data_IF_115559369830
#
_entry.id   IF_115559369830
#
_cell.length_a   1.000
_cell.length_b   1.000
_cell.length_c   1.000
_cell.angle_alpha   90.00
_cell.angle_beta   90.00
_cell.angle_gamma   90.00
#
_symmetry.space_group_name_H-M   'P 1'
#
loop_
_entity.id
_entity.type
_entity.pdbx_description
1 polymer ?
#
# COMPACT_ATOMS: atom_id res chain seq x y z
N UNK A 1 16.83 -11.48 -18.92
CA UNK A 1 15.79 -12.10 -19.04
C UNK A 1 14.73 -11.42 -17.94
N UNK A 2 13.84 -10.63 -18.45
CA UNK A 2 13.51 -9.69 -17.77
C UNK A 2 12.10 -10.74 -16.41
N UNK A 3 12.97 -9.99 -15.66
CA UNK A 3 12.29 -10.47 -14.26
C UNK A 3 11.05 -8.91 -14.15
N UNK A 4 9.65 -9.54 -14.92
CA UNK A 4 8.57 -8.93 -14.80
C UNK A 4 8.09 -9.18 -13.68
N UNK A 5 7.58 -7.79 -12.72
CA UNK A 5 7.26 -7.47 -11.66
C UNK A 5 5.63 -8.02 -11.69
N UNK A 6 5.32 -9.57 -10.46
CA UNK A 6 3.93 -9.60 -10.42
C UNK A 6 3.77 -9.10 -9.23
N UNK A 7 2.49 -8.26 -9.16
CA UNK A 7 2.34 -7.78 -8.10
C UNK A 7 1.78 -8.62 -6.81
N UNK A 8 2.68 -7.66 -5.69
CA UNK A 8 2.92 -8.14 -4.37
C UNK A 8 1.02 -9.07 -3.95
N UNK A 9 0.72 -9.62 -2.99
CA UNK A 9 -0.32 -10.43 -2.84
C UNK A 9 -0.82 -9.09 -2.10
N UNK A 10 -0.63 -8.14 -1.13
CA UNK A 10 -0.98 -6.80 -0.63
C UNK A 10 -1.64 -5.76 -2.27
N UNK A 11 -1.12 -5.90 -3.10
CA UNK A 11 -1.78 -5.11 -4.10
C UNK A 11 -2.76 -5.76 -4.78
N UNK A 12 -2.64 -7.35 -5.13
CA UNK A 12 -3.40 -8.12 -5.77
C UNK A 12 -4.59 -7.80 -4.59
N UNK A 13 -4.77 -7.65 -3.55
CA UNK A 13 -6.18 -8.04 -2.84
C UNK A 13 -6.52 -6.71 -2.53
N UNK A 14 -5.94 -5.73 -3.01
CA UNK A 14 -6.04 -4.21 -2.56
C UNK A 14 -7.04 -4.17 -3.79
N UNK A 15 -6.38 -4.55 -5.07
CA UNK A 15 -7.02 -3.79 -6.41
C UNK A 15 -8.31 -4.88 -6.35
N UNK A 16 -8.31 -6.11 -5.82
CA UNK A 16 -9.61 -6.63 -5.88
C UNK A 16 -10.57 -6.11 -5.18
N UNK A 17 -10.29 -5.20 -4.02
CA UNK A 17 -11.34 -4.87 -2.92
C UNK A 17 -11.54 -3.57 -3.64
N UNK A 18 -10.66 -2.80 -3.99
CA UNK A 18 -11.00 -1.47 -4.46
C UNK A 18 -11.27 -0.75 -5.75
N UNK A 19 -11.14 -1.66 -6.99
CA UNK A 19 -11.78 -1.91 -8.29
C UNK A 19 -13.34 -1.58 -8.36
N UNK A 20 -13.90 -1.94 -7.34
CA UNK A 20 -15.36 -1.76 -7.47
C UNK A 20 -15.64 -0.45 -6.47
N UNK A 21 -16.38 0.36 -7.25
CA UNK A 21 -16.52 1.87 -6.77
C UNK A 21 -17.35 1.85 -5.56
N UNK A 22 -18.16 1.00 -5.47
CA UNK A 22 -19.09 0.80 -4.22
C UNK A 22 -18.31 0.72 -2.81
N UNK A 23 -17.21 -0.22 -2.81
CA UNK A 23 -16.24 0.18 -1.70
C UNK A 23 -15.44 1.45 -1.49
N UNK A 24 -14.91 2.16 -2.40
CA UNK A 24 -14.36 3.30 -2.23
C UNK A 24 -15.54 3.81 -2.03
N UNK A 25 -16.58 4.14 -2.53
CA UNK A 25 -17.73 4.91 -1.91
C UNK A 25 -17.67 4.96 -0.03
N UNK A 26 -18.27 3.54 0.24
CA UNK A 26 -18.13 3.55 1.45
C UNK A 26 -16.88 3.73 2.50
N UNK A 27 -15.69 3.66 1.50
CA UNK A 27 -14.39 4.29 2.27
C UNK A 27 -14.65 5.60 2.67
N UNK A 28 -14.74 6.71 1.61
CA UNK A 28 -15.05 7.99 1.64
C UNK A 28 -15.74 8.51 2.61
N UNK A 29 -17.40 7.41 2.39
CA UNK A 29 -18.24 8.09 3.57
C UNK A 29 -17.94 7.77 4.76
N UNK A 30 -17.33 6.95 4.82
CA UNK A 30 -16.52 5.63 6.33
C UNK A 30 -15.48 7.30 6.96
N UNK A 31 -14.55 7.41 6.62
CA UNK A 31 -13.28 7.95 6.83
C UNK A 31 -13.63 9.77 6.80
N UNK A 32 -13.85 9.93 5.08
CA UNK A 32 -13.33 11.22 5.29
C UNK A 32 -14.28 12.38 5.73
N UNK A 33 -13.63 13.98 6.06
CA UNK A 33 -14.47 14.48 6.34
C UNK A 33 -15.99 15.10 5.92
N UNK A 34 -17.10 15.02 6.32
CA UNK A 34 -18.13 15.65 5.69
C UNK A 34 -18.73 17.03 4.80
N UNK A 35 -17.63 17.50 5.39
CA UNK A 35 -17.41 18.83 4.32
C UNK A 35 -16.62 18.05 2.85
N UNK A 36 -15.98 17.57 2.46
CA UNK A 36 -15.62 16.65 1.95
C UNK A 36 -16.58 15.60 1.20
N UNK A 37 -16.98 15.07 1.80
CA UNK A 37 -18.43 13.99 1.52
C UNK A 37 -19.14 14.97 0.40
N UNK A 38 -19.62 16.48 0.80
CA UNK A 38 -20.55 17.11 0.22
C UNK A 38 -19.90 17.69 -0.88
N UNK A 39 -19.16 17.95 -0.75
CA UNK A 39 -18.69 18.29 -1.99
C UNK A 39 -17.99 17.05 -3.52
N UNK A 40 -18.21 15.94 -2.87
CA UNK A 40 -18.31 15.10 -4.35
C UNK A 40 -19.78 14.47 -4.93
N UNK A 41 -19.83 14.29 -6.00
CA UNK A 41 -20.62 13.24 -6.36
C UNK A 41 -20.62 11.43 -6.81
N UNK A 42 -20.38 10.84 -5.19
CA UNK A 42 -20.21 9.84 -5.25
C UNK A 42 -20.86 8.76 -6.09
N UNK A 43 -22.01 9.10 -6.68
CA UNK A 43 -22.98 8.23 -7.45
C UNK A 43 -22.11 8.12 -8.80
N UNK A 44 -21.68 9.19 -8.74
CA UNK A 44 -20.93 9.43 -10.43
C UNK A 44 -19.15 8.81 -10.44
N UNK A 45 -19.23 8.26 -9.24
CA UNK A 45 -17.63 7.48 -9.02
C UNK A 45 -17.11 6.50 -10.17
N UNK A 46 -15.91 6.66 -10.68
CA UNK A 46 -15.45 5.91 -11.78
C UNK A 46 -13.51 5.49 -11.79
N UNK A 47 -13.82 4.29 -11.60
CA UNK A 47 -12.17 4.12 -11.85
C UNK A 47 -11.86 4.14 -13.21
N UNK A 48 -10.34 4.93 -13.25
CA UNK A 48 -9.91 4.96 -14.48
C UNK A 48 -9.03 3.84 -15.28
N UNK A 49 -9.47 3.94 -16.09
CA UNK A 49 -8.12 3.17 -16.65
C UNK A 49 -7.06 3.09 -16.73
N UNK A 50 -6.23 2.01 -16.73
CA UNK A 50 -4.53 2.52 -16.63
C UNK A 50 -3.45 3.04 -17.80
N UNK A 51 -4.38 4.31 -18.66
CA UNK A 51 -3.79 5.19 -19.61
C UNK A 51 -3.08 5.83 -18.73
N UNK A 52 -3.71 6.32 -17.39
CA UNK A 52 -2.56 7.78 -17.03
C UNK A 52 -1.80 7.40 -16.18
N UNK A 53 -0.97 6.62 -16.42
CA UNK A 53 -0.02 6.25 -15.39
C UNK A 53 1.17 5.35 -16.58
N UNK A 54 2.53 6.53 -16.87
CA UNK A 54 3.35 5.82 -17.56
C UNK A 54 4.09 4.77 -17.27
N UNK A 55 4.06 3.59 -18.20
CA UNK A 55 4.67 2.31 -17.95
C UNK A 55 5.92 2.22 -16.92
N UNK A 56 6.60 3.14 -16.71
CA UNK A 56 7.41 3.20 -15.38
C UNK A 56 6.74 3.29 -14.23
N UNK A 57 5.79 3.46 -14.24
CA UNK A 57 4.88 4.27 -12.92
C UNK A 57 4.50 2.55 -12.29
N UNK A 58 4.14 2.23 -13.92
CA UNK A 58 3.35 0.79 -13.62
C UNK A 58 4.18 -0.74 -12.61
N UNK A 59 5.45 -0.13 -12.53
CA UNK A 59 5.95 -1.39 -12.20
C UNK A 59 6.71 -0.92 -10.61
N UNK A 60 6.09 0.11 -10.19
CA UNK A 60 6.34 0.63 -8.51
C UNK A 60 4.89 0.36 -7.60
N UNK A 61 3.81 0.01 -7.95
CA UNK A 61 2.95 0.31 -7.43
C UNK A 61 1.31 0.45 -7.68
N UNK A 62 0.46 0.26 -6.99
CA UNK A 62 -1.08 -0.69 -7.20
C UNK A 62 -2.02 0.58 -6.62
N UNK A 63 -1.54 1.90 -7.31
CA UNK A 63 -2.24 2.92 -7.20
C UNK A 63 -3.49 2.82 -7.48
N UNK A 64 -4.81 2.83 -7.56
CA UNK A 64 -6.04 3.44 -7.90
C UNK A 64 -6.67 4.73 -8.18
N UNK A 65 -6.82 4.84 -9.21
CA UNK A 65 -6.92 6.44 -9.38
C UNK A 65 -8.58 6.42 -9.71
N UNK A 66 -9.57 6.89 -9.17
CA UNK A 66 -10.88 7.36 -9.40
C UNK A 66 -10.91 9.07 -9.62
N UNK A 67 -12.10 9.13 -10.72
CA UNK A 67 -12.24 10.46 -10.87
C UNK A 67 -14.43 10.70 -11.01
N UNK A 68 -14.35 11.46 -9.93
CA UNK A 68 -15.36 12.13 -9.25
C UNK A 68 -15.93 13.05 -9.93
N UNK A 69 -17.22 13.62 -10.01
CA UNK A 69 -17.24 15.19 -10.44
C UNK A 69 -17.26 15.34 -9.14
N UNK A 70 -17.05 16.79 -8.52
CA UNK A 70 -17.05 18.21 -8.04
C UNK A 70 -18.60 18.85 -8.07
N UNK A 71 -19.21 18.72 -6.75
CA UNK A 71 -20.14 19.73 -6.54
C UNK A 71 -20.09 21.26 -5.79
N UNK A 72 -19.67 22.36 -6.09
CA UNK A 72 -19.74 23.42 -5.30
C UNK A 72 -20.38 23.37 -4.34
N UNK A 73 -20.64 25.02 -3.80
CA UNK A 73 -21.51 25.26 -2.27
C UNK A 73 -22.71 25.70 -2.85
N UNK A 74 -23.24 25.94 -3.84
CA UNK A 74 -24.35 26.29 -4.70
C UNK A 74 -25.11 24.95 -5.25
N UNK A 75 -24.40 23.39 -4.91
CA UNK A 75 -25.45 22.46 -5.49
C UNK A 75 -25.02 22.11 -6.86
N UNK A 76 -24.05 23.07 -7.80
CA UNK A 76 -24.08 22.88 -8.99
C UNK A 76 -22.60 21.92 -9.17
N UNK A 77 -23.00 20.80 -10.00
CA UNK A 77 -21.87 19.64 -10.21
C UNK A 77 -21.11 20.18 -11.47
N UNK A 78 -19.90 20.43 -10.62
CA UNK A 78 -18.40 21.16 -12.07
C UNK A 78 -18.20 20.20 -12.99
N UNK A 79 -17.67 20.47 -13.86
CA UNK A 79 -16.93 19.95 -15.26
C UNK A 79 -15.75 19.27 -14.78
N UNK A 80 -15.27 19.51 -13.49
CA UNK A 80 -14.26 19.22 -13.55
C UNK A 80 -14.09 18.63 -12.34
N UNK A 81 -13.25 17.41 -12.50
CA UNK A 81 -13.39 15.94 -12.09
C UNK A 81 -12.08 16.14 -10.54
N UNK A 82 -12.56 15.49 -9.13
CA UNK A 82 -11.43 15.36 -8.67
C UNK A 82 -10.66 14.02 -8.73
N UNK A 83 -9.49 13.55 -9.08
CA UNK A 83 -8.82 12.28 -8.77
C UNK A 83 -8.55 12.40 -7.42
N UNK A 84 -9.05 10.99 -6.77
CA UNK A 84 -9.29 10.18 -5.73
C UNK A 84 -8.19 9.25 -5.87
N UNK A 85 -6.73 9.01 -5.59
CA UNK A 85 -5.21 8.91 -5.85
C UNK A 85 -5.52 7.62 -4.57
N UNK A 86 -6.09 6.28 -4.57
CA UNK A 86 -6.00 5.32 -3.58
C UNK A 86 -4.50 4.41 -3.29
N UNK A 87 -3.63 5.01 -2.51
CA UNK A 87 -2.47 4.31 -2.11
C UNK A 87 -2.60 3.05 -0.86
N UNK A 88 -2.09 2.08 -0.97
CA UNK A 88 -1.81 1.32 0.20
C UNK A 88 -0.48 1.14 0.57
N UNK A 89 -0.16 1.11 1.32
CA UNK A 89 1.37 0.66 2.27
C UNK A 89 1.41 0.05 3.73
N UNK A 90 1.99 -0.56 3.32
CA UNK A 90 2.28 -2.31 4.95
C UNK A 90 3.68 -1.98 5.26
N UNK A 91 4.64 -1.17 4.94
CA UNK A 91 5.48 -0.36 6.02
C UNK A 91 5.47 1.12 5.74
N UNK A 92 6.08 1.72 7.07
CA UNK A 92 6.72 2.90 6.67
C UNK A 92 7.45 3.28 6.18
N UNK A 93 7.53 4.46 4.94
CA UNK A 93 8.17 5.09 3.92
C UNK A 93 8.29 6.39 4.03
N UNK A 94 9.49 6.85 4.46
CA UNK A 94 9.64 7.97 4.94
C UNK A 94 9.46 9.31 3.28
N UNK A 95 9.61 8.89 2.25
CA UNK A 95 9.60 8.98 1.27
C UNK A 95 8.15 8.98 0.56
N UNK A 96 7.25 8.87 1.31
CA UNK A 96 5.79 8.63 0.50
C UNK A 96 5.17 9.93 0.24
N UNK A 97 5.34 10.75 0.91
CA UNK A 97 5.08 12.22 0.78
C UNK A 97 5.34 13.25 -0.86
N UNK A 98 6.29 12.65 -0.91
CA UNK A 98 7.60 12.96 -2.49
C UNK A 98 6.65 11.92 -3.50
N UNK A 99 6.56 10.89 -3.48
CA UNK A 99 6.12 9.84 -4.58
C UNK A 99 4.78 10.71 -4.35
N UNK A 100 3.63 10.56 -3.60
CA UNK A 100 2.48 11.42 -4.07
C UNK A 100 2.56 12.14 -4.67
N UNK A 101 3.11 13.34 -4.49
CA UNK A 101 3.96 14.86 -4.97
C UNK A 101 3.87 14.45 -6.47
N UNK A 102 5.01 13.53 -6.67
CA UNK A 102 5.20 12.63 -7.79
C UNK A 102 4.15 12.24 -9.21
N UNK A 103 3.37 11.75 -8.58
CA UNK A 103 2.10 11.23 -9.22
C UNK A 103 0.99 12.30 -9.78
N UNK A 104 0.78 13.03 -9.12
CA UNK A 104 -0.17 14.34 -8.91
C UNK A 104 0.56 14.90 -9.74
N UNK A 105 1.57 15.20 -10.08
CA UNK A 105 2.21 15.88 -11.30
C UNK A 105 2.87 15.19 -12.53
N UNK A 106 2.59 13.94 -12.15
CA UNK A 106 2.31 13.64 -13.36
C UNK A 106 0.91 13.44 -14.24
N UNK A 107 0.17 12.96 -13.49
CA UNK A 107 -1.36 13.46 -13.73
C UNK A 107 -1.77 14.45 -14.19
N UNK A 108 -1.23 15.85 -13.89
CA UNK A 108 -1.19 17.05 -13.98
C UNK A 108 -0.68 17.36 -15.48
N UNK A 109 0.80 16.74 -15.73
CA UNK A 109 1.37 16.45 -16.87
C UNK A 109 0.69 16.10 -18.14
N UNK A 110 0.19 14.93 -18.35
CA UNK A 110 -0.58 13.79 -18.72
C UNK A 110 -1.97 14.51 -19.42
N UNK A 111 -2.77 15.29 -18.38
CA UNK A 111 -3.56 16.57 -18.94
C UNK A 111 -3.43 17.90 -19.78
N UNK A 112 -2.16 17.75 -19.10
CA UNK A 112 -1.81 18.94 -20.36
C UNK A 112 -1.05 18.81 -21.61
N UNK A 113 -0.42 17.27 -21.22
CA UNK A 113 -0.06 16.82 -22.97
C UNK A 113 -1.26 16.29 -23.42
N UNK A 114 -2.59 16.29 -23.25
CA UNK A 114 -3.67 15.86 -23.88
C UNK A 114 -4.99 17.08 -23.90
N UNK A 115 -4.35 17.85 -23.79
CA UNK A 115 -5.08 19.24 -23.84
C UNK A 115 -6.16 19.41 -22.92
N UNK A 116 -6.57 18.64 -21.89
CA UNK A 116 -6.97 18.40 -20.79
C UNK A 116 -7.18 19.52 -19.95
N UNK A 117 -7.99 20.10 -19.14
CA UNK A 117 -8.18 21.00 -18.10
C UNK A 117 -7.36 20.36 -16.98
N UNK A 118 -6.64 20.88 -16.59
CA UNK A 118 -5.98 20.47 -14.49
C UNK A 118 -7.37 20.35 -13.93
N UNK A 119 -6.83 19.08 -13.29
CA UNK A 119 -7.85 19.05 -11.86
C UNK A 119 -7.47 18.34 -10.58
N UNK A 120 -8.33 19.03 -9.84
CA UNK A 120 -7.80 18.30 -8.17
C UNK A 120 -7.28 17.14 -8.22
N UNK A 121 -6.51 17.19 -7.28
CA UNK A 121 -5.99 15.19 -7.38
C UNK A 121 -5.55 15.14 -5.54
N UNK A 122 -6.81 14.36 -5.29
CA UNK A 122 -6.85 14.18 -3.96
C UNK A 122 -6.04 12.96 -3.56
N UNK A 123 -5.38 12.42 -2.80
CA UNK A 123 -4.53 11.64 -2.22
C UNK A 123 -5.18 11.18 -0.90
N UNK A 124 -5.50 9.47 -0.76
CA UNK A 124 -5.76 8.92 0.40
C UNK A 124 -4.88 7.10 0.42
N UNK A 125 -3.78 7.73 1.41
CA UNK A 125 -3.14 6.22 1.79
C UNK A 125 -4.06 5.57 2.85
N UNK A 126 -4.05 4.18 2.31
CA UNK A 126 -4.13 3.00 3.67
C UNK A 126 -3.27 2.71 4.11
N UNK A 127 -2.97 2.54 5.22
CA UNK A 127 -1.49 2.25 6.13
C UNK A 127 -2.21 0.79 6.83
N UNK A 128 -1.81 -0.38 6.83
CA UNK A 128 -1.51 -1.41 7.30
C UNK A 128 -0.85 -2.20 7.84
N UNK A 129 0.35 -1.44 8.46
CA UNK A 129 1.60 -2.00 9.00
C UNK A 129 1.32 -2.41 10.34
N UNK A 130 2.51 -2.85 11.18
CA UNK A 130 2.45 -3.53 12.55
C UNK A 130 2.52 -2.67 13.87
N UNK A 131 2.87 -1.57 13.24
CA UNK A 131 3.07 0.02 14.32
C UNK A 131 2.44 1.22 13.47
N UNK A 132 1.94 2.10 14.53
CA UNK A 132 1.68 2.81 14.15
C UNK A 132 2.16 4.19 12.98
N UNK A 133 1.90 4.93 11.87
CA UNK A 133 2.77 5.85 10.79
C UNK A 133 3.20 7.02 11.85
N UNK A 134 4.64 7.21 10.98
CA UNK A 134 5.73 7.90 12.17
C UNK A 134 6.03 8.53 11.02
N UNK A 135 5.92 8.64 9.53
CA UNK A 135 6.98 8.95 8.57
C UNK A 135 5.95 10.49 8.45
N UNK A 136 6.62 11.52 7.76
CA UNK A 136 6.12 12.51 7.78
C UNK A 136 4.70 12.74 6.76
N UNK A 137 3.71 14.00 6.88
CA UNK A 137 2.77 13.74 5.94
C UNK A 137 2.46 14.88 5.40
N UNK A 138 3.06 15.47 5.93
CA UNK A 138 3.55 17.42 4.51
C UNK A 138 4.70 17.47 4.22
N UNK A 139 4.86 18.14 2.98
CA UNK A 139 6.19 18.42 2.35
C UNK A 139 6.98 18.65 3.22
N UNK A 140 6.43 20.21 3.89
CA UNK A 140 6.84 21.01 4.68
C UNK A 140 7.71 20.13 6.57
N UNK A 141 7.56 19.08 6.68
CA UNK A 141 7.53 18.11 7.59
C UNK A 141 9.19 17.32 6.76
N UNK A 142 8.80 16.45 5.59
CA UNK A 142 9.64 16.00 4.85
C UNK A 142 10.71 16.48 4.80
N UNK A 143 10.63 18.29 4.03
CA UNK A 143 12.06 19.10 4.04
C UNK A 143 12.38 19.62 5.54
N UNK A 144 12.26 19.90 6.27
CA UNK A 144 12.06 20.58 7.22
C UNK A 144 12.09 22.05 7.30
N UNK A 145 11.29 22.66 6.34
CA UNK A 145 11.22 24.00 5.82
C UNK A 145 11.08 25.06 6.98
N UNK A 146 11.99 25.59 7.11
CA UNK A 146 11.89 27.17 8.00
C UNK A 146 10.49 27.69 7.74
N UNK A 147 9.85 28.34 9.02
CA UNK A 147 8.70 29.20 8.76
C UNK A 147 8.56 30.63 8.33
N UNK A 148 10.05 30.82 7.90
CA UNK A 148 9.50 32.02 7.03
C UNK A 148 9.77 31.92 5.48
N UNK A 149 10.30 29.88 5.42
CA UNK A 149 10.21 30.16 4.17
C UNK A 149 9.06 29.33 3.81
N UNK A 150 7.69 28.91 4.31
CA UNK A 150 6.47 28.09 4.31
C UNK A 150 5.85 29.12 3.25
N UNK A 151 5.42 30.40 3.39
CA UNK A 151 4.74 31.48 2.28
C UNK A 151 5.12 30.95 0.64
N UNK A 152 6.43 30.67 0.90
CA UNK A 152 7.23 30.45 -0.62
C UNK A 152 7.37 29.34 -1.01
N UNK A 153 7.31 28.45 -0.09
CA UNK A 153 7.51 26.62 -0.58
C UNK A 153 6.02 25.94 -0.77
N UNK A 154 6.25 24.88 -1.81
CA UNK A 154 4.85 24.31 -2.16
C UNK A 154 4.38 23.66 -1.19
N UNK A 155 3.12 23.67 -0.50
CA UNK A 155 2.59 23.46 -0.09
C UNK A 155 1.69 21.56 -0.20
N UNK A 156 2.08 20.43 0.74
CA UNK A 156 1.22 19.49 -0.02
C UNK A 156 1.40 18.64 1.46
N UNK A 157 0.26 17.74 1.41
CA UNK A 157 -0.40 17.13 2.88
C UNK A 157 -1.24 16.12 1.89
N UNK A 158 -1.17 14.84 2.94
CA UNK A 158 -2.39 13.43 2.42
C UNK A 158 -2.71 12.82 3.69
N UNK A 159 -4.01 12.78 3.79
CA UNK A 159 -4.56 12.10 4.40
C UNK A 159 -4.07 10.68 4.62
N UNK A 160 -4.43 10.30 6.23
CA UNK A 160 -3.52 8.85 6.20
C UNK A 160 -4.62 7.72 6.65
N UNK A 161 -4.80 6.67 6.01
CA UNK A 161 -6.10 5.99 7.25
C UNK A 161 -4.97 4.90 7.89
N UNK A 162 -4.63 5.00 8.90
CA UNK A 162 -3.52 4.23 9.90
C UNK A 162 -5.01 3.13 10.91
N UNK A 163 -4.76 1.59 9.79
CA UNK A 163 -5.74 0.77 10.21
C UNK A 163 -4.78 0.02 11.56
N UNK A 164 -3.80 1.04 12.12
CA UNK A 164 -3.44 0.38 13.70
C UNK A 164 -4.29 0.92 14.84
N UNK A 165 -4.40 2.51 14.20
CA UNK A 165 -5.32 3.07 15.50
C UNK A 165 -6.86 2.78 15.24
N UNK A 166 -7.26 2.49 14.01
CA UNK A 166 -8.85 2.80 13.99
C UNK A 166 -9.55 1.17 14.58
N UNK A 167 -10.20 1.47 15.60
CA UNK A 167 -10.92 0.19 16.09
C UNK A 167 -11.82 -0.90 15.22
N UNK A 168 -12.10 -2.20 15.46
CA UNK A 168 -12.48 -2.56 14.59
C UNK A 168 -13.91 -2.63 14.17
N UNK A 169 -14.26 -2.09 14.59
CA UNK A 169 -16.14 -1.59 14.98
C UNK A 169 -16.17 -0.55 14.06
N UNK A 170 -14.89 0.58 13.89
CA UNK A 170 -14.91 1.45 13.35
C UNK A 170 -13.65 1.85 12.01
N UNK A 171 -14.00 0.55 11.59
CA UNK A 171 -13.13 0.43 10.33
C UNK A 171 -14.13 0.42 8.99
N UNK A 172 -15.49 0.14 8.99
CA UNK A 172 -16.30 0.53 7.92
C UNK A 172 -17.58 0.22 8.49
N UNK A 173 -18.99 0.98 8.11
CA UNK A 173 -20.04 0.89 7.74
C UNK A 173 -20.48 -0.50 7.53
N UNK A 174 -20.19 -0.41 6.09
CA UNK A 174 -20.18 -1.77 5.09
C UNK A 174 -19.39 -2.76 5.73
N UNK A 175 -20.10 -4.09 5.19
CA UNK A 175 -19.40 -5.53 5.83
C UNK A 175 -18.55 -5.77 5.09
N UNK A 176 -18.33 -5.54 3.85
CA UNK A 176 -17.40 -5.86 3.07
C UNK A 176 -16.36 -5.24 2.52
N UNK A 177 -16.33 -3.88 2.76
CA UNK A 177 -15.40 -2.60 3.21
C UNK A 177 -14.44 -3.11 4.46
N UNK A 178 -15.72 -3.28 5.55
CA UNK A 178 -14.95 -3.72 7.04
C UNK A 178 -14.17 -4.95 7.17
N UNK A 179 -14.61 -5.98 6.38
CA UNK A 179 -13.61 -6.99 6.48
C UNK A 179 -12.46 -6.88 5.83
N UNK A 180 -12.44 -6.10 4.27
CA UNK A 180 -11.32 -6.08 3.33
C UNK A 180 -10.16 -5.34 4.47
N UNK A 181 -10.95 -4.27 5.06
CA UNK A 181 -9.84 -3.29 5.96
C UNK A 181 -9.63 -4.23 7.45
N UNK A 182 -10.36 -5.07 7.92
CA UNK A 182 -10.09 -6.06 8.95
C UNK A 182 -9.06 -7.22 8.42
N UNK A 183 -8.93 -7.39 7.12
CA UNK A 183 -7.70 -8.59 6.44
C UNK A 183 -6.42 -7.63 6.35
N UNK A 184 -6.39 -6.33 5.62
CA UNK A 184 -5.15 -5.90 5.83
C UNK A 184 -5.10 -5.80 7.00
N UNK A 185 -5.51 -4.58 8.10
CA UNK A 185 -5.19 -4.97 9.24
C UNK A 185 -4.28 -5.78 9.90
N UNK A 186 -4.69 -7.14 9.79
CA UNK A 186 -4.44 -8.25 10.48
C UNK A 186 -3.75 -9.30 9.74
N UNK A 187 -3.75 -9.12 8.74
CA UNK A 187 -2.72 -9.79 7.87
C UNK A 187 -1.27 -10.57 8.19
N UNK A 188 -0.62 -9.74 9.02
CA UNK A 188 0.56 -10.73 9.62
C UNK A 188 0.67 -11.03 11.65
N UNK A 189 -0.48 -10.45 11.82
CA UNK A 189 -1.08 -10.37 13.02
C UNK A 189 -1.46 -11.93 13.92
N UNK A 190 -0.62 -12.26 14.55
CA UNK A 190 -1.87 -13.52 15.48
C UNK A 190 -3.22 -13.77 15.87
N UNK A 191 -3.80 -12.61 15.82
CA UNK A 191 -5.25 -12.29 16.01
C UNK A 191 -5.94 -12.25 15.20
N UNK A 192 -5.35 -12.53 13.49
CA UNK A 192 -5.89 -13.30 12.47
C UNK A 192 -6.61 -14.67 12.90
N UNK A 193 -6.31 -15.20 13.38
CA UNK A 193 -6.69 -16.77 13.49
C UNK A 193 -8.22 -16.86 14.67
N UNK A 194 -8.24 -15.80 15.43
CA UNK A 194 -9.25 -15.33 16.05
C UNK A 194 -10.54 -14.71 15.78
N UNK A 195 -10.12 -14.20 14.69
CA UNK A 195 -11.02 -12.92 14.08
C UNK A 195 -11.34 -13.73 12.30
N UNK A 196 -10.72 -14.82 11.99
CA UNK A 196 -11.03 -15.23 10.52
C UNK A 196 -12.53 -15.66 10.64
N UNK A 197 -13.30 -16.29 11.48
CA UNK A 197 -14.64 -16.54 10.71
C UNK A 197 -15.48 -15.31 10.91
N UNK A 198 -15.43 -14.03 11.35
CA UNK A 198 -16.23 -13.43 12.10
C UNK A 198 -16.21 -12.34 10.47
N UNK A 199 -14.39 -12.53 10.10
CA UNK A 199 -14.59 -11.45 9.19
C UNK A 199 -14.72 -12.08 7.70
N UNK A 200 -14.68 -13.69 7.59
CA UNK A 200 -14.79 -14.14 6.82
C UNK A 200 -16.50 -14.40 6.05
N UNK A 201 -17.10 -14.25 7.24
CA UNK A 201 -18.66 -14.40 7.20
C UNK A 201 -19.50 -13.03 7.07
N UNK A 202 -18.47 -11.70 7.05
CA UNK A 202 -18.98 -10.47 6.76
C UNK A 202 -18.78 -10.53 5.30
N UNK A 203 -17.99 -10.90 4.93
CA UNK A 203 -17.00 -10.65 3.72
C UNK A 203 -17.98 -11.22 2.52
N UNK A 204 -18.67 -12.18 3.12
CA UNK A 204 -19.56 -12.28 2.19
C UNK A 204 -21.19 -12.15 2.61
N UNK A 205 -21.54 -11.50 2.81
CA UNK A 205 -22.82 -10.78 3.47
C UNK A 205 -23.32 -10.10 2.17
N UNK A 206 -24.71 -10.64 1.96
CA UNK A 206 -25.49 -9.76 1.33
C UNK A 206 -24.83 -10.01 -0.43
N UNK A 207 -24.18 -11.39 -0.45
CA UNK A 207 -23.09 -11.06 -1.85
C UNK A 207 -24.10 -12.53 -2.41
N UNK A 208 -23.79 -11.99 -3.88
CA UNK A 208 -24.56 -13.17 -4.81
C UNK A 208 -23.46 -14.54 -4.63
N UNK A 209 -23.63 -15.50 -5.20
CA UNK A 209 -23.33 -17.05 -4.80
C UNK A 209 -21.25 -16.83 -6.13
N UNK A 210 -21.63 -16.20 -7.09
CA UNK A 210 -20.36 -16.34 -7.83
C UNK A 210 -19.61 -14.88 -7.22
N UNK A 211 -20.08 -14.23 -6.50
CA UNK A 211 -19.80 -12.49 -5.77
C UNK A 211 -19.01 -13.59 -4.25
N UNK A 212 -19.48 -14.52 -3.73
CA UNK A 212 -19.10 -15.15 -2.75
C UNK A 212 -17.99 -15.96 -2.80
N UNK A 213 -18.08 -16.87 -3.89
CA UNK A 213 -16.55 -17.70 -4.53
C UNK A 213 -15.46 -16.16 -4.85
N UNK A 214 -15.72 -15.33 -5.48
CA UNK A 214 -14.59 -14.76 -5.82
C UNK A 214 -14.17 -14.17 -4.57
N UNK A 215 -14.69 -13.47 -3.51
CA UNK A 215 -14.31 -12.65 -2.48
C UNK A 215 -13.71 -14.02 -1.68
N UNK A 216 -14.19 -14.70 -1.51
CA UNK A 216 -13.35 -15.63 -0.68
C UNK A 216 -12.10 -16.35 -1.11
N UNK A 217 -12.09 -16.63 -2.40
CA UNK A 217 -10.99 -17.04 -3.12
C UNK A 217 -9.74 -15.81 -2.93
N UNK A 218 -10.01 -14.61 -2.87
CA UNK A 218 -9.34 -13.32 -3.21
C UNK A 218 -8.46 -13.24 -1.66
N UNK A 219 -9.77 -13.72 -1.01
CA UNK A 219 -9.31 -13.67 0.68
C UNK A 219 -8.17 -14.93 1.25
N UNK A 220 -8.77 -16.05 0.69
CA UNK A 220 -7.55 -17.18 1.32
C UNK A 220 -6.30 -17.14 0.21
N UNK A 221 -6.98 -16.64 -0.97
CA UNK A 221 -5.55 -16.35 -1.32
C UNK A 221 -4.20 -15.21 -0.95
N UNK A 222 -5.07 -14.42 -0.11
CA UNK A 222 -4.13 -12.76 0.36
C UNK A 222 -3.67 -13.53 1.70
N UNK A 223 -4.74 -14.24 2.69
CA UNK A 223 -4.23 -14.41 3.90
C UNK A 223 -3.46 -15.59 3.64
N UNK A 224 -3.04 -16.86 2.80
CA UNK A 224 -1.81 -18.34 2.47
C UNK A 224 -0.95 -16.48 2.05
N UNK A 225 -0.73 -15.79 1.43
CA UNK A 225 -0.09 -14.97 0.91
C UNK A 225 1.23 -13.82 1.99
N UNK A 226 -0.02 -13.46 2.78
CA UNK A 226 0.98 -12.59 3.78
C UNK A 226 0.72 -12.93 5.34
N UNK A 227 0.08 -14.23 5.61
CA UNK A 227 0.54 -14.78 6.66
C UNK A 227 0.92 -16.33 6.95
N UNK A 228 2.09 -16.48 6.35
CA UNK A 228 2.68 -17.94 5.71
C UNK A 228 2.66 -18.59 7.33
N UNK A 229 2.10 -18.31 8.57
CA UNK A 229 1.93 -19.31 9.91
C UNK A 229 0.83 -19.25 10.28
N UNK A 230 -0.23 -18.60 9.64
CA UNK A 230 -1.51 -19.72 9.61
C UNK A 230 -1.78 -21.16 9.32
N UNK A 231 -2.50 -21.37 10.87
CA UNK A 231 -2.41 -22.49 10.23
C UNK A 231 -3.63 -22.86 9.62
N UNK A 232 -2.99 -24.08 8.65
CA UNK A 232 -4.21 -24.51 7.28
C UNK A 232 -5.11 -25.65 8.14
N UNK A 233 -5.47 -26.03 9.71
CA UNK A 233 -5.99 -26.79 9.36
C UNK A 233 -7.56 -25.72 9.78
N UNK A 234 -6.83 -24.70 11.27
CA UNK A 234 -8.10 -23.81 11.25
C UNK A 234 -8.69 -23.14 9.95
N UNK A 235 -7.77 -22.40 8.83
CA UNK A 235 -8.33 -21.75 8.15
C UNK A 235 -9.29 -22.87 7.15
N UNK A 236 -8.92 -23.91 7.01
CA UNK A 236 -9.72 -25.17 5.94
C UNK A 236 -10.88 -25.08 6.64
N UNK A 237 -10.85 -25.26 8.06
CA UNK A 237 -11.99 -25.87 9.25
C UNK A 237 -13.32 -24.41 8.91
N UNK A 238 -12.93 -22.90 9.06
CA UNK A 238 -13.51 -21.86 8.87
C UNK A 238 -14.01 -21.74 7.70
N UNK A 239 -13.00 -22.19 6.47
CA UNK A 239 -14.13 -22.10 5.05
C UNK A 239 -15.15 -23.15 5.13
N UNK A 240 -14.72 -24.36 5.63
CA UNK A 240 -15.74 -25.08 5.34
C UNK A 240 -16.67 -24.91 6.40
N UNK A 241 -16.51 -24.52 7.62
CA UNK A 241 -17.98 -24.07 8.20
C UNK A 241 -18.97 -22.94 7.77
N UNK A 242 -18.30 -21.90 6.59
CA UNK A 242 -18.49 -20.77 6.57
C UNK A 242 -19.54 -21.46 4.93
N UNK A 243 -19.23 -22.09 3.95
CA UNK A 243 -19.30 -22.77 2.94
C UNK A 243 -19.51 -24.59 3.31
N UNK A 244 -20.17 -24.77 3.65
CA UNK A 244 -20.66 -26.36 3.74
C UNK A 244 -20.77 -26.78 3.10
N UNK A 245 -21.75 -26.90 2.17
CA UNK A 245 -22.40 -27.37 0.77
C UNK A 245 -21.28 -27.55 -0.72
N UNK A 246 -20.07 -27.09 -0.35
CA UNK A 246 -19.08 -26.68 -1.40
C UNK A 246 -17.64 -27.03 -1.43
N UNK A 247 -17.48 -28.22 -0.37
CA UNK A 247 -15.83 -28.11 0.11
C UNK A 247 -16.11 -29.93 -0.17
N UNK A 248 -16.46 -30.61 -1.17
CA UNK A 248 -16.30 -32.12 -1.16
C UNK A 248 -15.01 -32.06 -2.27
N UNK A 249 -14.07 -33.15 -1.60
CA UNK A 249 -12.86 -33.27 -2.43
C UNK A 249 -13.09 -33.39 -4.20
N UNK A 250 -12.32 -32.18 -4.90
CA UNK A 250 -12.40 -31.77 -5.94
C UNK A 250 -13.35 -30.86 -6.19
N UNK A 251 -14.15 -30.30 -5.29
CA UNK A 251 -14.79 -29.13 -5.33
C UNK A 251 -14.16 -28.01 -5.86
N UNK A 252 -14.73 -26.95 -6.32
CA UNK A 252 -14.18 -25.84 -6.31
C UNK A 252 -13.62 -25.28 -5.38
N UNK A 253 -13.65 -25.19 -4.17
CA UNK A 253 -13.30 -24.64 -2.52
C UNK A 253 -12.21 -25.73 -2.62
N UNK A 254 -11.99 -26.69 -2.76
CA UNK A 254 -10.67 -27.72 -2.89
C UNK A 254 -9.75 -27.27 -3.83
N UNK A 255 -10.18 -27.39 -5.06
CA UNK A 255 -9.22 -26.97 -6.16
C UNK A 255 -8.74 -25.01 -5.45
N UNK A 256 -9.60 -24.50 -5.03
CA UNK A 256 -8.80 -22.95 -4.67
C UNK A 256 -8.49 -22.91 -3.50
N UNK A 257 -8.29 -23.63 -2.32
CA UNK A 257 -7.73 -24.14 -1.34
C UNK A 257 -5.97 -24.71 -1.95
N UNK A 258 -6.02 -25.42 -2.87
CA UNK A 258 -5.07 -26.02 -3.19
C UNK A 258 -3.76 -24.78 -3.81
N UNK A 259 -4.85 -23.94 -5.01
CA UNK A 259 -4.11 -23.47 -5.95
C UNK A 259 -4.20 -22.22 -5.34
N UNK A 260 -4.41 -21.92 -4.14
CA UNK A 260 -4.15 -20.72 -3.54
C UNK A 260 -3.44 -20.20 -2.32
N UNK A 261 -3.08 -22.11 -1.89
CA UNK A 261 -1.85 -22.87 -1.42
C UNK A 261 -0.53 -22.55 -2.09
N UNK A 262 -0.57 -23.13 -2.91
CA UNK A 262 0.96 -22.96 -4.25
C UNK A 262 0.89 -21.36 -4.80
N UNK A 263 0.08 -20.83 -5.12
CA UNK A 263 -0.03 -19.83 -5.36
C UNK A 263 0.67 -18.31 -3.89
N UNK A 264 -0.06 -18.96 -2.97
CA UNK A 264 0.66 -18.26 -1.79
C UNK A 264 1.60 -18.34 -1.54
N UNK A 265 2.32 -20.07 -1.50
CA UNK A 265 4.02 -20.33 -1.64
C UNK A 265 5.34 -19.92 -2.06
N UNK A 266 4.80 -19.35 -3.79
CA UNK A 266 5.60 -18.97 -4.27
C UNK A 266 5.38 -17.60 -4.16
N UNK A 267 4.35 -16.83 -3.87
CA UNK A 267 4.83 -15.44 -4.07
C UNK A 267 5.34 -15.02 -1.89
N UNK A 268 4.86 -15.75 -1.26
CA UNK A 268 5.61 -15.61 0.13
C UNK A 268 7.26 -15.67 -0.39
N UNK A 269 7.76 -16.90 -0.94
CA UNK A 269 9.01 -17.14 -1.20
C UNK A 269 9.82 -15.99 -2.34
N UNK A 270 8.66 -15.45 -2.76
CA UNK A 270 9.74 -14.37 -3.85
C UNK A 270 9.25 -13.35 -3.36
N UNK A 271 8.53 -12.67 -2.14
CA UNK A 271 8.87 -11.51 -1.33
C UNK A 271 9.87 -12.17 -0.32
N UNK A 272 10.07 -12.78 0.63
CA UNK A 272 11.24 -13.43 1.54
C UNK A 272 12.11 -13.40 0.40
N UNK A 273 12.64 -13.50 -0.67
CA UNK A 273 13.91 -13.39 -1.43
C UNK A 273 14.12 -12.17 -1.64
N UNK A 274 13.39 -11.45 -2.06
CA UNK A 274 13.46 -9.56 -2.71
C UNK A 274 13.17 -8.56 -1.63
N UNK A 275 13.35 -9.20 0.25
CA UNK A 275 13.28 -8.73 1.13
C UNK A 275 14.35 -8.80 1.81
N UNK A 276 14.65 -10.32 1.78
CA UNK A 276 16.21 -10.86 2.12
C UNK A 276 17.17 -10.07 1.33
N UNK A 277 16.94 -10.27 -0.12
CA UNK A 277 17.87 -9.50 -0.92
C UNK A 277 18.12 -8.33 -0.91
N UNK A 278 17.30 -7.01 -0.36
CA UNK A 278 17.49 -5.47 0.02
C UNK A 278 18.34 -5.75 1.69
N UNK A 279 17.72 -6.34 2.30
CA UNK A 279 18.31 -6.60 3.34
C UNK A 279 19.66 -6.55 3.37
N UNK A 280 19.67 -8.21 2.59
CA UNK A 280 21.56 -8.36 2.73
C UNK A 280 21.99 -6.68 1.48
N UNK A 281 21.92 -6.33 0.75
CA UNK A 281 22.60 -5.50 0.15
C UNK A 281 22.76 -3.72 1.28
N UNK A 282 21.89 -3.52 1.93
CA UNK A 282 22.08 -2.67 3.38
C UNK A 282 22.76 -3.44 4.04
N UNK A 283 22.99 -4.22 4.82
CA UNK A 283 23.72 -4.61 5.81
C UNK A 283 25.14 -4.97 5.04
N UNK A 284 25.75 -5.55 3.83
CA UNK A 284 26.61 -5.47 3.22
C UNK A 284 27.05 -4.11 2.90
N UNK A 285 26.49 -3.17 2.28
CA UNK A 285 26.71 -1.46 2.44
C UNK A 285 27.41 -1.32 3.71
N UNK A 286 26.98 -1.52 4.89
CA UNK A 286 27.06 -1.05 6.11
C UNK A 286 28.27 -1.44 7.00
N UNK A 287 28.60 -2.98 6.25
CA UNK A 287 29.86 -3.76 6.56
C UNK A 287 30.76 -2.62 6.02
N UNK A 288 30.62 -2.55 4.34
CA UNK A 288 31.47 -2.03 3.91
C UNK A 288 32.09 -0.70 4.43
N UNK A 289 31.20 0.27 5.08
CA UNK A 289 31.45 1.79 5.37
C UNK A 289 32.58 1.60 6.57
N UNK A 290 31.96 0.45 7.24
CA UNK A 290 32.08 0.21 8.56
C UNK A 290 33.89 -0.22 8.76
N UNK A 291 34.26 -1.06 7.38
CA UNK A 291 35.82 -1.42 7.05
C UNK A 291 36.28 -0.24 6.51
N UNK A 292 35.83 0.68 5.70
CA UNK A 292 36.55 1.81 5.25
C UNK A 292 36.68 2.44 6.26
N UNK A 293 35.94 2.92 6.98
CA UNK A 293 35.88 3.59 8.51
C UNK A 293 37.55 3.27 9.32
N UNK A 294 37.40 1.62 9.56
CA UNK A 294 38.70 0.63 10.11
C UNK A 294 39.80 1.32 9.15
N UNK A 295 39.86 1.31 8.13
CA UNK A 295 41.07 1.54 7.21
C UNK A 295 41.52 3.04 7.19
N UNK A 296 40.43 3.96 7.55
CA UNK A 296 40.76 5.65 7.59
C UNK A 296 41.16 5.66 8.86
N UNK A 297 41.24 4.41 9.91
CA UNK A 297 41.54 5.21 10.67
C UNK A 297 40.46 6.30 11.81
N UNK A 298 39.36 5.99 11.66
CA UNK A 298 38.02 6.70 12.59
C UNK A 298 37.51 5.91 12.95
N UNK A 299 36.48 6.26 14.05
CA UNK A 299 35.90 5.57 14.79
C UNK A 299 34.65 4.75 14.37
N UNK A 300 34.52 3.32 13.88
CA UNK A 300 33.60 2.51 13.37
C UNK A 300 32.49 3.08 14.16
N UNK A 301 31.32 3.31 13.42
CA UNK A 301 29.58 3.97 13.52
C UNK A 301 29.40 2.40 13.91
N UNK A 302 28.33 2.27 14.64
CA UNK A 302 27.28 1.08 15.00
C UNK A 302 26.14 0.70 14.47
N UNK A 303 25.72 -0.22 14.12
CA UNK A 303 24.70 -0.63 13.37
C UNK A 303 23.47 0.17 13.10
N UNK A 304 23.55 0.57 14.54
CA UNK A 304 21.76 1.54 15.14
C UNK A 304 22.13 2.40 14.45
N UNK A 305 23.21 3.69 13.99
CA UNK A 305 23.34 4.61 13.72
C UNK A 305 22.96 4.79 12.17
N UNK A 306 22.79 3.80 11.18
CA UNK A 306 22.29 3.13 9.96
C UNK A 306 20.91 2.87 10.05
N UNK A 307 19.95 3.11 10.93
CA UNK A 307 18.57 2.56 10.86
C UNK A 307 17.88 4.12 10.57
N UNK A 308 17.93 4.68 9.53
CA UNK A 308 17.31 5.98 8.82
C UNK A 308 18.14 6.51 7.88
N UNK A 309 19.00 5.41 7.47
CA UNK A 309 19.43 5.84 6.28
C UNK A 309 18.73 5.11 4.88
N UNK A 310 18.48 5.83 4.49
CA UNK A 310 18.10 4.67 2.40
C UNK A 310 19.50 4.06 1.99
N UNK A 311 19.55 3.05 1.38
CA UNK A 311 20.19 2.60 0.29
C UNK A 311 20.82 3.40 -0.22
N UNK A 312 20.34 4.77 -0.72
CA UNK A 312 21.50 5.22 -1.68
C UNK A 312 22.23 6.28 -0.50
N UNK A 313 21.87 6.58 0.50
CA UNK A 313 22.53 7.52 1.13
C UNK A 313 23.69 6.17 1.98
N UNK A 314 23.59 5.10 2.49
CA UNK A 314 24.84 4.14 2.48
C UNK A 314 25.36 4.14 1.51
N UNK A 315 25.28 4.26 0.26
CA UNK A 315 25.95 3.91 -0.84
C UNK A 315 26.50 5.31 -1.03
N UNK A 316 26.15 6.49 -0.97
CA UNK A 316 26.86 7.47 -0.94
C UNK A 316 28.38 7.73 -0.02
N UNK A 317 27.79 7.51 1.52
CA UNK A 317 28.66 7.64 2.37
C UNK A 317 29.89 6.55 2.31
N UNK A 318 29.42 5.20 1.61
CA UNK A 318 30.63 4.15 1.06
C UNK A 318 31.58 4.54 -0.09
N UNK A 319 30.69 5.31 -0.71
CA UNK A 319 31.52 6.04 -2.25
C UNK A 319 32.53 7.29 -1.67
N UNK A 320 32.18 8.35 -0.27
CA UNK A 320 33.23 8.73 -0.14
C UNK A 320 34.12 8.52 0.77
N UNK A 321 33.92 7.76 1.49
CA UNK A 321 35.09 7.01 2.42
C UNK A 321 36.13 6.47 1.57
N UNK A 322 35.31 5.80 0.27
CA UNK A 322 36.51 4.85 -0.59
C UNK A 322 37.05 5.99 -1.33
N UNK A 323 36.59 6.91 -1.74
CA UNK A 323 37.63 8.25 -2.47
C UNK A 323 38.46 8.85 -1.47
N UNK A 324 38.49 8.76 0.05
CA UNK A 324 39.18 9.32 0.96
C UNK A 324 39.97 8.41 1.35
N UNK A 325 40.10 6.90 1.28
CA UNK A 325 41.14 6.03 1.07
C UNK A 325 42.03 5.56 0.36
N UNK A 326 41.31 5.92 -1.08
CA UNK A 326 41.80 6.17 -2.27
C UNK A 326 43.02 7.11 -2.30
N UNK A 327 42.74 8.55 -1.83
CA UNK A 327 43.60 9.76 -1.90
C UNK A 327 44.71 9.38 -0.78
N UNK A 328 44.20 8.56 0.44
CA UNK A 328 45.38 8.62 1.64
C UNK A 328 46.57 7.48 1.19
N UNK A 329 46.15 6.62 -0.48
CA UNK A 329 47.28 5.21 -0.43
C UNK A 329 48.05 6.28 -1.58
N UNK A 330 47.97 7.28 -1.91
CA UNK A 330 48.52 8.29 -3.11
C UNK A 330 49.30 9.17 -2.61
N UNK A 331 49.21 9.41 -1.13
CA UNK A 331 50.12 10.22 -0.29
C UNK A 331 51.18 9.49 0.49
#
# INVERSE_FOLDING_TARGET
MDDSHLPSPHNNFFHFAFSHASAVRSLIESHLPSSVIRSLDLDSLQLQKDSFVDDHLRESYSDLLYSVPWVDEKGHSRTAKIYLLLEHKSQIDQMTCLQLLRYIVRIWEQQHRNDQPLCPVFPLVIYHGESPWTAPRTLDELLGTPNTLLPYSVRFAFPILDLCEIPDDKLAKDPFLQSVLSLLKYSRRKELVDRLESILRRLLFNATLDAQLARMNAAVFYILASNPNIPMETLTMTVQNILPSRIEPGSIADQLLKQGRQEGRQEGHREGRQDGRQEGIIQGEIRLIQTLQKILGTPVSEVSNFNHHSLEQLKALSQELQSQAEQRNQS
#
